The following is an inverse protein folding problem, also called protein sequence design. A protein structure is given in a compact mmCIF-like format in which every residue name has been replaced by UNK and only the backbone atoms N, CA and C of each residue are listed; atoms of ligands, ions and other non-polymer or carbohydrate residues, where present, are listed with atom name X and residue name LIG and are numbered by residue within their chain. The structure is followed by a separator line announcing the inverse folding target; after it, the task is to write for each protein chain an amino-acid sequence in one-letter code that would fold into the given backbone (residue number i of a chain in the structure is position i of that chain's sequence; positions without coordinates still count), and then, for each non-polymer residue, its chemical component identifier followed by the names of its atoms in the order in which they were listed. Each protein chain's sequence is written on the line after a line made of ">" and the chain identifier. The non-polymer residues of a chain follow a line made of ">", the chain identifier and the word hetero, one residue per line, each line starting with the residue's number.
data_IF_019067914648
#
_entry.id   IF_019067914648
#
_cell.length_a   1.000
_cell.length_b   1.000
_cell.length_c   1.000
_cell.angle_alpha   90.00
_cell.angle_beta   90.00
_cell.angle_gamma   90.00
#
_symmetry.space_group_name_H-M   'P 1'
#
loop_
_entity.id
_entity.type
_entity.pdbx_description
1 polymer ?
#
# COMPACT_ATOMS: atom_id res chain seq x y z
N UNK A 1 16.58 -4.95 -15.12
CA UNK A 1 15.66 -3.54 -15.05
C UNK A 1 14.34 -3.79 -15.65
N UNK A 2 13.78 -4.52 -17.00
CA UNK A 2 13.02 -4.65 -17.33
C UNK A 2 11.28 -5.00 -16.36
N UNK A 3 12.43 -6.55 -16.04
CA UNK A 3 11.16 -7.51 -15.67
C UNK A 3 11.07 -7.13 -14.29
N UNK A 4 12.15 -6.54 -13.20
CA UNK A 4 11.70 -5.90 -11.93
C UNK A 4 10.38 -4.52 -11.94
N UNK A 5 10.85 -3.65 -13.25
CA UNK A 5 9.74 -3.18 -13.34
C UNK A 5 8.00 -3.06 -13.58
N UNK A 6 8.30 -4.24 -14.23
CA UNK A 6 6.98 -5.37 -14.69
C UNK A 6 6.52 -5.83 -13.50
N UNK A 7 7.54 -6.42 -12.30
CA UNK A 7 6.79 -7.01 -11.06
C UNK A 7 6.68 -6.40 -10.58
N UNK A 8 7.40 -4.95 -9.81
CA UNK A 8 7.12 -3.59 -8.82
C UNK A 8 5.66 -3.38 -9.26
N UNK A 9 5.37 -3.35 -10.23
CA UNK A 9 4.21 -2.41 -10.62
C UNK A 9 2.85 -3.72 -10.95
N UNK A 10 2.93 -4.72 -10.82
CA UNK A 10 1.75 -5.72 -11.07
C UNK A 10 1.80 -6.12 -9.05
N UNK A 11 2.84 -6.22 -8.71
CA UNK A 11 3.05 -6.38 -7.65
C UNK A 11 1.98 -5.31 -6.69
N UNK A 12 2.29 -4.11 -7.04
CA UNK A 12 1.42 -3.10 -6.38
C UNK A 12 -0.08 -2.91 -6.83
N UNK A 13 -0.23 -3.05 -7.46
CA UNK A 13 -1.90 -3.28 -8.23
C UNK A 13 -2.43 -4.58 -7.70
N UNK A 14 -2.62 -5.50 -7.14
CA UNK A 14 -2.64 -6.45 -6.47
C UNK A 14 -2.80 -6.70 -5.07
N UNK A 15 -1.70 -5.28 -4.39
CA UNK A 15 -1.44 -5.02 -3.16
C UNK A 15 -3.01 -3.94 -2.88
N UNK A 16 -3.03 -3.28 -3.75
CA UNK A 16 -4.21 -2.05 -3.69
C UNK A 16 -5.34 -2.03 -3.98
N UNK A 17 -5.59 -2.86 -4.62
CA UNK A 17 -6.79 -3.41 -5.62
C UNK A 17 -7.45 -2.81 -6.03
N UNK A 18 -7.03 -1.55 -6.09
CA UNK A 18 -7.67 -0.66 -7.18
C UNK A 18 -7.87 -0.90 -8.80
N UNK A 19 -8.88 -0.80 -9.51
CA UNK A 19 -9.01 -0.87 -10.89
C UNK A 19 -8.39 -0.34 -11.37
N UNK A 20 -8.60 1.30 -10.72
CA UNK A 20 -7.54 2.46 -11.63
C UNK A 20 -6.07 2.49 -11.59
N UNK A 21 -5.63 1.72 -10.85
CA UNK A 21 -3.68 1.45 -10.62
C UNK A 21 -3.97 -0.05 -11.67
N UNK A 22 -4.53 -0.67 -11.62
CA UNK A 22 -4.76 -1.94 -12.51
C UNK A 22 -4.57 -1.29 -13.64
N UNK A 23 -5.45 -0.37 -14.58
CA UNK A 23 -5.58 0.00 -15.69
C UNK A 23 -3.66 0.66 -15.99
N UNK A 24 -3.82 1.67 -14.94
CA UNK A 24 -2.52 2.27 -15.21
C UNK A 24 -1.05 1.28 -15.43
N UNK A 25 -1.45 0.56 -14.83
CA UNK A 25 -0.23 -0.68 -14.92
C UNK A 25 -0.08 -1.35 -15.87
N UNK A 26 -1.19 -1.50 -16.42
CA UNK A 26 -1.19 -2.18 -17.74
C UNK A 26 -1.10 -1.61 -19.01
N UNK A 27 -1.17 -0.13 -18.87
CA UNK A 27 -0.51 0.93 -19.64
C UNK A 27 0.81 0.87 -19.34
N UNK A 28 1.10 1.17 -18.36
CA UNK A 28 2.87 1.06 -18.63
C UNK A 28 3.81 -0.02 -18.74
N UNK A 29 3.16 -1.19 -18.11
CA UNK A 29 3.84 -2.72 -18.94
C UNK A 29 3.35 -2.74 -20.37
N UNK A 30 2.67 -2.26 -20.99
CA UNK A 30 2.38 -2.16 -23.05
C UNK A 30 3.77 -0.92 -22.84
N UNK A 31 3.43 -0.02 -22.29
CA UNK A 31 4.24 1.26 -23.00
C UNK A 31 6.09 0.55 -22.58
N UNK A 32 6.32 0.25 -21.17
CA UNK A 32 7.39 -0.50 -21.13
C UNK A 32 7.92 -1.67 -22.39
N UNK A 33 6.64 -2.42 -22.82
CA UNK A 33 7.24 -3.74 -24.05
C UNK A 33 7.32 -2.71 -25.32
N UNK A 34 6.68 -1.90 -25.76
CA UNK A 34 6.96 -1.06 -26.96
C UNK A 34 7.77 -0.72 -27.04
N UNK A 35 8.33 0.10 -25.86
CA UNK A 35 9.79 1.24 -25.36
C UNK A 35 11.14 0.40 -25.32
N UNK A 36 10.94 -1.07 -24.62
CA UNK A 36 11.96 -2.05 -24.75
C UNK A 36 12.28 -2.39 -26.04
N UNK A 37 11.36 -2.82 -26.91
CA UNK A 37 11.38 -3.18 -28.26
C UNK A 37 12.38 -2.23 -29.43
N UNK A 38 12.70 -0.80 -29.35
CA UNK A 38 13.19 -0.11 -29.94
C UNK A 38 13.51 0.95 -29.35
N UNK A 39 15.04 0.62 -29.17
CA UNK A 39 16.14 1.18 -28.10
C UNK A 39 16.97 2.16 -28.61
N UNK A 40 16.37 2.92 -29.73
CA UNK A 40 16.99 3.76 -30.59
C UNK A 40 16.54 5.37 -30.42
N UNK A 41 15.66 5.65 -30.30
CA UNK A 41 14.84 7.10 -30.44
C UNK A 41 14.13 7.50 -28.82
N UNK A 42 14.32 8.64 -28.05
CA UNK A 42 13.72 9.03 -26.73
C UNK A 42 12.78 9.44 -27.26
N UNK A 43 11.34 9.27 -26.48
CA UNK A 43 10.04 10.34 -26.64
C UNK A 43 10.21 11.55 -26.38
N UNK A 44 9.76 12.20 -27.60
CA UNK A 44 9.80 14.00 -27.30
C UNK A 44 9.72 14.54 -25.96
N UNK A 45 10.75 15.09 -25.51
CA UNK A 45 10.55 15.95 -24.34
C UNK A 45 8.99 16.35 -23.76
N UNK A 46 8.65 17.44 -24.66
CA UNK A 46 7.36 17.91 -24.26
C UNK A 46 5.94 16.65 -24.29
N UNK A 47 6.26 15.63 -24.56
CA UNK A 47 5.26 14.32 -24.17
C UNK A 47 5.73 13.58 -22.71
N UNK A 48 7.26 13.84 -22.49
CA UNK A 48 7.76 13.40 -21.20
C UNK A 48 6.66 14.18 -20.22
N UNK A 49 6.74 15.51 -20.40
CA UNK A 49 6.66 16.60 -19.59
C UNK A 49 5.44 16.46 -19.49
N UNK A 50 4.45 16.75 -20.39
CA UNK A 50 2.81 16.59 -20.20
C UNK A 50 2.43 14.98 -19.68
N UNK A 51 3.26 14.01 -19.99
CA UNK A 51 3.15 13.01 -18.66
C UNK A 51 2.89 12.91 -17.24
N UNK A 52 4.17 13.67 -17.29
CA UNK A 52 4.83 13.58 -15.41
C UNK A 52 3.72 15.02 -15.08
N UNK A 53 3.30 16.14 -15.94
CA UNK A 53 2.45 17.02 -15.33
C UNK A 53 0.85 16.52 -15.02
N UNK A 54 0.92 15.56 -15.77
CA UNK A 54 -0.55 14.72 -15.54
C UNK A 54 0.06 14.10 -14.56
N UNK A 55 0.73 12.79 -14.38
CA UNK A 55 1.19 12.09 -12.74
C UNK A 55 0.88 12.48 -11.60
N UNK A 56 1.69 14.26 -11.76
CA UNK A 56 1.86 15.20 -10.79
C UNK A 56 0.04 15.73 -10.71
N UNK A 57 -0.46 16.23 -11.40
CA UNK A 57 -2.01 16.53 -11.07
C UNK A 57 -2.90 15.17 -10.91
N UNK A 58 -2.48 14.10 -11.05
CA UNK A 58 -3.63 12.85 -10.36
C UNK A 58 -3.11 12.60 -8.76
N UNK A 59 -2.02 12.66 -8.63
CA UNK A 59 -1.08 12.43 -7.49
C UNK A 59 -1.71 13.32 -6.39
N UNK A 60 -1.71 15.00 -7.03
CA UNK A 60 -2.17 15.99 -5.79
C UNK A 60 -3.63 16.03 -5.64
N UNK A 61 -4.78 15.52 -6.97
CA UNK A 61 -6.16 15.58 -6.90
C UNK A 61 -6.22 14.18 -5.43
N UNK A 62 -5.70 13.07 -5.80
CA UNK A 62 -5.77 11.88 -4.59
C UNK A 62 -5.36 12.53 -3.63
N UNK A 63 -4.25 13.04 -3.24
CA UNK A 63 -3.88 13.73 -1.74
C UNK A 63 -5.24 14.46 -1.26
N UNK A 64 -5.42 15.30 -2.42
CA UNK A 64 -6.30 16.27 -1.70
C UNK A 64 -7.75 15.72 -1.50
N UNK A 65 -8.32 14.71 -2.19
CA UNK A 65 -9.28 13.50 -1.94
C UNK A 65 -9.28 12.95 -0.50
N UNK A 66 -7.87 11.93 -0.35
CA UNK A 66 -8.32 10.96 0.54
C UNK A 66 -7.20 11.22 1.56
N UNK A 67 -6.36 12.21 1.53
CA UNK A 67 -5.21 12.59 2.79
C UNK A 67 -3.86 12.08 1.88
N UNK A 68 -3.05 12.01 2.90
CA UNK A 68 -1.18 11.18 2.32
C UNK A 68 -1.52 10.16 3.12
N UNK A 69 -1.68 9.10 2.42
CA UNK A 69 -1.41 7.68 2.74
C UNK A 69 -0.60 6.89 1.99
N UNK A 70 -0.69 5.84 2.73
CA UNK A 70 0.79 4.55 1.76
C UNK A 70 0.12 4.52 0.15
N UNK A 71 -0.84 4.82 0.03
CA UNK A 71 -1.28 4.17 -1.27
C UNK A 71 -1.37 5.33 -2.23
N UNK A 72 -1.20 6.77 -1.78
CA UNK A 72 -1.19 7.62 -2.86
C UNK A 72 0.55 8.19 -3.09
N UNK A 73 1.14 7.59 -1.79
CA UNK A 73 2.53 7.79 -1.83
C UNK A 73 3.14 6.48 -3.66
N UNK A 74 2.31 5.27 -2.93
CA UNK A 74 2.79 4.37 -3.72
C UNK A 74 2.75 4.39 -5.85
N UNK A 75 1.26 4.98 -5.56
CA UNK A 75 0.74 5.42 -7.13
C UNK A 75 1.52 6.35 -7.50
N UNK A 76 1.67 7.50 -6.73
CA UNK A 76 2.76 8.74 -7.58
C UNK A 76 4.15 7.75 -7.71
N UNK A 77 4.54 6.42 -6.93
CA UNK A 77 6.13 6.28 -7.36
C UNK A 77 5.93 5.48 -8.13
N UNK A 78 5.08 4.64 -8.61
CA UNK A 78 4.65 3.43 -9.76
C UNK A 78 4.49 4.55 -10.48
N UNK A 79 3.72 5.53 -11.36
CA UNK A 79 3.47 6.68 -12.09
C UNK A 79 5.07 7.26 -12.55
N UNK A 80 5.91 7.30 -11.28
CA UNK A 80 7.43 7.70 -11.70
C UNK A 80 8.24 7.07 -12.62
N UNK A 81 7.71 5.64 -11.97
CA UNK A 81 8.30 4.55 -12.69
C UNK A 81 8.21 4.12 -13.91
N UNK A 82 6.49 4.18 -14.31
CA UNK A 82 6.56 4.60 -15.46
C UNK A 82 6.56 5.65 -16.38
N UNK A 83 6.22 6.98 -16.00
CA UNK A 83 7.36 8.34 -16.54
C UNK A 83 8.82 7.35 -17.16
N UNK A 84 9.47 7.68 -16.10
CA UNK A 84 10.87 7.15 -16.38
C UNK A 84 11.54 5.74 -17.23
N UNK A 85 10.83 5.16 -18.04
CA UNK A 85 10.75 3.91 -19.00
C UNK A 85 10.79 4.68 -20.02
N UNK A 86 10.05 5.90 -20.37
CA UNK A 86 10.07 6.73 -21.63
C UNK A 86 11.33 7.62 -21.87
N UNK A 87 12.29 7.77 -20.71
CA UNK A 87 13.14 8.47 -20.76
C UNK A 87 14.64 8.00 -21.25
N UNK A 88 15.75 8.93 -22.00
CA UNK A 88 16.72 8.37 -21.75
C UNK A 88 17.34 7.70 -20.84
N UNK A 89 17.87 6.41 -21.04
CA UNK A 89 18.47 5.89 -19.77
C UNK A 89 19.78 6.20 -19.99
N UNK A 90 20.67 6.45 -19.09
CA UNK A 90 22.19 6.68 -18.15
C UNK A 90 21.97 5.77 -16.94
N UNK A 91 23.25 6.01 -16.69
CA UNK A 91 23.60 4.79 -15.76
C UNK A 91 22.91 5.32 -14.42
N UNK A 92 22.74 7.21 -14.11
CA UNK A 92 22.29 7.17 -12.92
C UNK A 92 20.51 6.83 -12.98
N UNK A 93 20.40 6.84 -14.19
CA UNK A 93 18.60 6.76 -14.21
C UNK A 93 18.82 4.91 -13.98
N UNK A 94 19.15 3.90 -14.44
CA UNK A 94 18.98 2.90 -13.59
C UNK A 94 19.26 2.76 -12.31
N UNK A 95 19.97 3.34 -11.69
CA UNK A 95 20.50 3.51 -10.22
C UNK A 95 18.34 3.65 -9.72
N UNK A 96 17.77 5.22 -10.15
CA UNK A 96 16.55 5.21 -9.78
C UNK A 96 15.82 4.71 -10.21
N UNK A 97 15.74 3.73 -11.23
CA UNK A 97 14.59 2.82 -11.33
C UNK A 97 14.68 1.62 -10.66
N UNK A 98 15.54 1.18 -9.98
CA UNK A 98 16.23 0.04 -8.87
C UNK A 98 15.69 1.04 -7.79
N UNK A 99 15.80 2.25 -7.49
CA UNK A 99 15.20 2.98 -5.92
C UNK A 99 13.66 3.25 -6.18
N UNK A 100 13.07 3.24 -7.40
CA UNK A 100 11.58 3.29 -7.42
C UNK A 100 11.31 1.53 -7.28
N UNK A 101 11.69 0.67 -7.92
CA UNK A 101 11.33 -0.39 -8.17
C UNK A 101 11.08 -0.72 -6.37
N UNK A 102 12.40 -0.91 -5.57
CA UNK A 102 12.03 -1.27 -3.86
C UNK A 102 11.06 -0.21 -3.53
N UNK A 103 11.24 1.05 -3.59
CA UNK A 103 10.08 1.72 -2.70
C UNK A 103 8.72 1.19 -3.25
N UNK A 104 8.25 0.54 -4.69
CA UNK A 104 6.95 0.42 -5.05
C UNK A 104 6.85 -1.18 -4.11
N UNK A 105 7.82 -1.46 -3.98
CA UNK A 105 7.62 -2.88 -3.44
C UNK A 105 7.64 -3.19 -1.97
N UNK A 106 8.40 -1.81 -1.61
CA UNK A 106 8.05 -1.99 0.27
C UNK A 106 6.29 -1.19 0.43
N UNK A 107 6.17 -0.19 -0.03
CA UNK A 107 5.00 0.23 -0.94
C UNK A 107 3.59 -0.64 -0.83
N UNK A 108 3.75 -1.92 -1.99
CA UNK A 108 2.93 -3.24 -1.60
C UNK A 108 2.77 -3.92 -0.68
N UNK A 109 4.22 -4.06 0.29
CA UNK A 109 4.23 -5.07 1.83
C UNK A 109 3.26 -4.18 2.96
N UNK A 110 2.98 -2.66 3.07
CA UNK A 110 2.69 -1.91 3.85
C UNK A 110 1.21 -1.99 3.47
N UNK A 111 0.80 -2.20 1.99
CA UNK A 111 -0.41 -1.71 1.73
C UNK A 111 -1.58 -2.91 1.81
N UNK A 112 -0.97 -4.33 1.36
CA UNK A 112 -1.85 -5.37 1.12
C UNK A 112 -0.94 -6.94 2.38
N UNK A 113 -1.95 -7.82 3.14
CA UNK A 113 -1.44 -8.63 3.67
C UNK A 113 -2.10 -10.04 3.09
N UNK A 114 -2.19 -10.02 1.61
CA UNK A 114 -3.20 -11.13 0.90
C UNK A 114 -1.65 -12.35 0.65
N UNK A 115 -2.11 -13.18 0.48
CA UNK A 115 -1.25 -14.47 0.16
C UNK A 115 -1.06 -14.39 -0.96
N UNK A 116 -1.54 -13.70 -2.00
CA UNK A 116 -1.25 -13.79 -3.70
C UNK A 116 -0.11 -12.02 -3.66
N UNK A 117 -0.34 -11.27 -2.84
CA UNK A 117 0.54 -9.95 -2.98
C UNK A 117 1.90 -11.09 -2.07
N UNK A 118 1.92 -11.50 -1.22
CA UNK A 118 3.16 -12.24 -0.72
C UNK A 118 3.81 -12.43 -1.81
N UNK A 119 3.31 -13.45 -2.28
CA UNK A 119 4.00 -14.53 -3.19
C UNK A 119 4.62 -13.61 -4.38
N UNK A 120 3.78 -12.53 -4.59
CA UNK A 120 4.35 -11.72 -5.80
C UNK A 120 5.67 -11.11 -5.37
N UNK A 121 5.31 -11.00 -4.27
CA UNK A 121 6.66 -9.78 -3.39
C UNK A 121 7.93 -10.60 -3.66
N UNK A 122 7.80 -12.04 -3.77
CA UNK A 122 8.83 -13.37 -3.27
C UNK A 122 9.86 -13.11 -4.63
N UNK A 123 8.26 -13.39 -5.93
CA UNK A 123 8.93 -12.76 -7.12
C UNK A 123 10.03 -12.01 -7.49
N UNK A 124 9.29 -11.02 -7.16
CA UNK A 124 9.63 -9.62 -7.46
C UNK A 124 11.13 -9.26 -6.40
N UNK A 125 11.44 -9.79 -5.37
CA UNK A 125 12.54 -9.47 -4.90
C UNK A 125 13.76 -10.59 -5.41
N UNK A 126 13.55 -11.70 -6.24
CA UNK A 126 14.29 -12.10 -7.36
C UNK A 126 14.49 -11.36 -8.05
N UNK A 127 13.80 -10.66 -8.71
CA UNK A 127 13.91 -9.81 -9.82
C UNK A 127 14.65 -8.41 -9.80
N UNK A 128 13.90 -8.19 -8.79
CA UNK A 128 15.45 -6.63 -8.24
C UNK A 128 16.82 -7.02 -7.94
N UNK A 129 17.02 -8.73 -7.29
CA UNK A 129 18.33 -9.04 -6.83
C UNK A 129 19.51 -9.11 -8.28
N UNK A 130 18.18 -9.45 -9.16
CA UNK A 130 18.90 -10.00 -10.87
C UNK A 130 18.88 -8.92 -11.57
N UNK A 131 18.12 -7.79 -11.03
CA UNK A 131 18.40 -6.13 -11.86
C UNK A 131 19.48 -5.95 -11.02
N UNK A 132 19.80 -6.19 -9.79
CA UNK A 132 20.78 -4.99 -9.46
C UNK A 132 22.18 -5.39 -9.39
N UNK A 133 22.58 -6.98 -9.43
CA UNK A 133 23.63 -7.46 -10.13
C UNK A 133 24.17 -7.44 -11.26
N UNK A 134 22.74 -7.40 -12.54
CA UNK A 134 23.39 -6.63 -13.80
C UNK A 134 23.91 -5.24 -13.77
N UNK A 135 23.30 -4.64 -12.92
CA UNK A 135 23.55 -2.87 -12.73
C UNK A 135 24.85 -2.99 -12.24
N UNK A 136 25.00 -3.48 -11.06
CA UNK A 136 26.66 -3.51 -10.57
C UNK A 136 27.48 -4.29 -11.70
N UNK A 137 27.46 -5.06 -12.63
CA UNK A 137 28.30 -5.49 -13.71
C UNK A 137 28.31 -4.53 -14.41
N UNK A 138 27.36 -3.25 -15.02
CA UNK A 138 27.41 -3.01 -16.10
C UNK A 138 28.13 -1.79 -15.68
N UNK A 139 28.11 -0.91 -14.12
CA UNK A 139 29.12 -0.31 -14.14
C UNK A 139 30.39 -0.64 -13.76
N UNK A 140 30.76 -1.71 -13.46
CA UNK A 140 32.03 -1.87 -13.45
C UNK A 140 32.84 -2.17 -15.05
N UNK A 141 31.63 -2.41 -15.94
CA UNK A 141 32.70 -2.47 -17.18
C UNK A 141 32.46 -1.50 -17.59
N UNK A 142 31.70 -0.21 -17.41
CA UNK A 142 31.38 0.80 -17.88
C UNK A 142 32.93 1.97 -17.32
N UNK A 143 32.78 1.60 -16.06
CA UNK A 143 34.21 2.71 -15.59
C UNK A 143 35.34 2.17 -15.62
N UNK A 144 35.70 1.63 -17.25
CA UNK A 144 37.19 0.88 -17.56
C UNK A 144 37.65 0.25 -16.51
N UNK A 145 37.36 -1.17 -16.00
CA UNK A 145 37.51 -2.24 -15.88
C UNK A 145 39.25 -2.17 -16.98
N UNK A 146 40.23 -2.05 -16.21
CA UNK A 146 41.53 -2.55 -16.62
C UNK A 146 41.74 -3.19 -17.93
N UNK A 147 41.88 -2.79 -19.11
CA UNK A 147 41.81 -3.52 -20.29
C UNK A 147 42.68 -4.70 -20.24
N UNK A 148 43.60 -4.63 -19.24
CA UNK A 148 44.42 -5.98 -19.23
C UNK A 148 44.63 -6.19 -17.67
N UNK A 149 43.68 -6.66 -17.18
CA UNK A 149 43.52 -7.72 -16.07
C UNK A 149 43.65 -9.24 -16.26
N UNK A 150 44.96 -9.79 -16.73
CA UNK A 150 45.78 -10.65 -17.07
C UNK A 150 44.79 -11.65 -16.01
N UNK A 151 43.68 -12.24 -16.23
CA UNK A 151 42.84 -13.01 -15.79
C UNK A 151 43.57 -14.14 -15.54
N UNK A 152 44.51 -14.39 -14.11
CA UNK A 152 45.78 -15.40 -14.04
C UNK A 152 45.12 -16.97 -14.03
N UNK A 153 43.32 -16.40 -13.25
CA UNK A 153 42.99 -18.63 -13.49
C UNK A 153 42.05 -17.76 -13.46
N UNK A 154 41.00 -18.32 -15.29
CA UNK A 154 39.70 -18.11 -14.68
C UNK A 154 38.88 -18.87 -13.67
N UNK A 155 38.28 -17.93 -12.89
CA UNK A 155 37.40 -18.26 -11.61
C UNK A 155 36.03 -18.06 -12.39
N UNK A 156 35.85 -19.72 -12.88
CA UNK A 156 34.43 -20.20 -12.81
C UNK A 156 33.64 -19.62 -11.57
N UNK A 157 33.37 -18.63 -11.94
CA UNK A 157 31.99 -18.01 -10.05
C UNK A 157 30.80 -18.47 -11.13
N UNK A 158 30.13 -19.39 -10.66
CA UNK A 158 28.37 -19.97 -11.42
C UNK A 158 27.80 -18.87 -10.85
N UNK A 159 27.74 -17.88 -11.56
CA UNK A 159 26.98 -16.37 -11.23
C UNK A 159 26.00 -16.74 -11.20
N UNK A 160 24.86 -17.57 -12.01
CA UNK A 160 23.29 -18.25 -11.99
C UNK A 160 23.41 -19.13 -10.31
N UNK A 161 23.99 -20.19 -10.09
CA UNK A 161 24.43 -20.65 -8.86
C UNK A 161 24.35 -19.21 -7.50
N UNK A 162 25.51 -18.76 -7.86
CA UNK A 162 25.54 -17.30 -6.83
C UNK A 162 23.95 -16.61 -6.40
N UNK A 163 23.18 -16.17 -7.79
CA UNK A 163 22.15 -15.21 -8.01
C UNK A 163 20.95 -16.66 -7.44
N UNK A 164 21.05 -17.75 -7.60
CA UNK A 164 19.95 -18.78 -7.04
C UNK A 164 20.47 -18.85 -5.13
N UNK A 165 21.16 -18.88 -4.96
CA UNK A 165 21.86 -18.91 -3.31
C UNK A 165 21.52 -18.00 -2.95
N UNK A 166 21.67 -16.70 -3.16
CA UNK A 166 21.42 -15.35 -2.45
C UNK A 166 19.70 -15.07 -2.98
N UNK A 167 19.46 -15.53 -3.71
CA UNK A 167 17.89 -15.31 -4.24
C UNK A 167 17.15 -16.18 -2.91
N UNK A 168 17.45 -17.33 -2.79
CA UNK A 168 16.99 -18.01 -1.57
C UNK A 168 17.08 -17.80 -0.47
N UNK A 169 18.48 -17.50 -0.18
CA UNK A 169 18.55 -16.28 0.79
C UNK A 169 17.91 -15.39 1.25
N UNK A 170 17.43 -14.43 0.36
CA UNK A 170 16.46 -13.10 0.53
C UNK A 170 15.06 -13.63 0.34
N UNK A 171 14.68 -14.57 -0.53
CA UNK A 171 13.19 -15.46 0.27
C UNK A 171 13.07 -15.89 1.69
N UNK A 172 14.47 -16.46 1.92
CA UNK A 172 14.51 -17.43 3.29
C UNK A 172 14.28 -15.78 4.39
N UNK A 173 14.95 -15.08 4.73
CA UNK A 173 15.14 -14.17 5.41
C UNK A 173 13.19 -13.07 5.26
N UNK A 174 13.12 -12.55 3.79
CA UNK A 174 11.68 -12.27 3.61
C UNK A 174 10.75 -12.81 4.56
N UNK A 175 10.68 -14.36 4.16
CA UNK A 175 9.24 -14.82 5.05
C UNK A 175 9.56 -15.19 5.94
N UNK A 176 10.51 -15.40 6.61
CA UNK A 176 11.09 -15.15 8.08
C UNK A 176 10.50 -14.18 8.87
N UNK A 177 10.98 -12.99 7.81
CA UNK A 177 10.31 -11.18 8.38
C UNK A 177 8.85 -11.33 8.33
N UNK A 178 8.14 -11.60 7.08
CA UNK A 178 6.70 -12.10 6.74
C UNK A 178 5.66 -12.69 8.16
N UNK A 179 6.40 -13.74 9.01
CA UNK A 179 5.98 -14.29 9.90
C UNK A 179 6.23 -14.08 11.25
N UNK A 180 7.66 -13.03 11.24
CA UNK A 180 7.97 -13.06 12.63
C UNK A 180 7.59 -11.84 13.19
N UNK A 181 7.74 -10.49 12.02
CA UNK A 181 7.16 -9.14 12.57
C UNK A 181 5.81 -8.65 12.05
N UNK A 182 5.03 -8.33 13.36
CA UNK A 182 3.87 -8.49 13.77
C UNK A 182 2.96 -7.19 12.75
N UNK A 183 2.64 -7.26 11.45
CA UNK A 183 2.23 -6.89 10.50
C UNK A 183 1.22 -5.51 10.68
N UNK A 184 1.11 -5.61 12.06
CA UNK A 184 -0.10 -4.42 12.38
C UNK A 184 0.59 -3.18 12.64
N UNK A 185 1.00 -2.78 11.64
CA UNK A 185 1.28 -1.40 12.02
C UNK A 185 -0.01 -0.43 11.78
N UNK A 186 -0.66 -0.46 13.28
CA UNK A 186 -2.02 -0.10 13.25
C UNK A 186 -3.33 -1.02 14.15
N UNK A 187 -2.03 -2.16 15.02
CA UNK A 187 -2.86 -2.83 16.18
C UNK A 187 -2.75 -1.71 17.26
N UNK A 188 -3.16 -1.80 18.35
CA UNK A 188 -3.40 -1.72 19.59
C UNK A 188 -2.43 -0.90 20.21
N UNK A 189 -1.19 -1.15 19.65
CA UNK A 189 0.12 -0.65 20.11
C UNK A 189 0.53 0.85 19.45
N UNK A 190 0.35 0.91 17.70
CA UNK A 190 0.50 2.05 17.26
C UNK A 190 -0.39 3.00 17.70
N UNK A 191 -1.49 2.91 17.75
CA UNK A 191 -2.39 4.09 18.17
C UNK A 191 -1.67 5.43 19.08
N UNK A 192 -0.88 4.84 19.50
CA UNK A 192 0.10 5.98 20.50
C UNK A 192 0.76 6.83 19.42
N UNK A 193 0.99 6.61 18.24
CA UNK A 193 2.06 7.57 17.43
C UNK A 193 1.20 8.69 16.35
N UNK A 194 0.25 8.30 15.95
CA UNK A 194 -0.65 8.71 15.11
C UNK A 194 -2.12 8.67 15.45
N UNK A 195 -2.72 10.02 15.65
CA UNK A 195 -3.91 10.29 16.58
C UNK A 195 -5.05 9.39 16.12
N UNK A 196 -5.32 8.71 17.18
CA UNK A 196 -6.52 7.65 17.77
C UNK A 196 -7.60 7.78 16.52
N UNK A 197 -7.69 6.65 15.34
CA UNK A 197 -8.84 6.32 14.55
C UNK A 197 -9.68 5.76 15.00
N UNK A 198 -10.40 6.83 15.46
CA UNK A 198 -12.14 6.33 16.18
C UNK A 198 -12.92 5.68 15.33
N UNK A 199 -13.34 4.10 15.69
CA UNK A 199 -14.50 3.03 15.34
C UNK A 199 -15.33 3.70 15.70
N UNK A 200 -16.37 3.70 14.58
CA UNK A 200 -18.18 4.20 14.97
C UNK A 200 -18.55 2.78 15.88
N UNK A 201 -19.20 2.91 17.50
CA UNK A 201 -19.41 2.02 17.93
C UNK A 201 -19.87 2.66 19.26
N UNK A 202 -20.77 1.84 20.35
CA UNK A 202 -21.28 2.18 21.60
C UNK A 202 -19.54 2.28 22.19
N UNK A 203 -19.67 3.80 22.90
CA UNK A 203 -18.54 3.47 24.14
C UNK A 203 -19.56 4.44 25.15
N UNK A 204 -18.68 4.65 26.35
CA UNK A 204 -18.75 4.82 28.06
C UNK A 204 -18.22 6.01 27.51
N UNK A 205 -17.56 6.52 26.81
CA UNK A 205 -17.18 8.31 26.66
C UNK A 205 -16.96 8.77 24.93
N UNK A 206 -17.95 9.81 24.69
CA UNK A 206 -17.38 10.99 23.35
C UNK A 206 -16.69 11.33 23.54
N UNK A 207 -15.44 11.97 22.77
CA UNK A 207 -14.70 12.92 22.67
C UNK A 207 -15.05 14.16 21.68
N UNK A 208 -15.61 15.11 21.92
CA UNK A 208 -15.84 16.30 20.18
C UNK A 208 -14.76 16.79 20.12
N UNK A 209 -14.55 16.92 18.83
CA UNK A 209 -13.66 17.94 18.29
C UNK A 209 -12.51 17.90 18.52
N UNK A 210 -12.19 16.14 18.36
CA UNK A 210 -10.94 15.73 18.11
C UNK A 210 -10.86 15.50 16.56
N UNK A 211 -9.16 15.94 15.68
CA UNK A 211 -9.44 15.68 14.86
C UNK A 211 -8.89 14.33 14.26
N UNK A 212 -9.70 13.89 13.29
CA UNK A 212 -9.55 12.49 12.54
C UNK A 212 -11.04 11.66 11.86
N UNK A 213 -10.60 11.09 10.73
CA UNK A 213 -11.59 10.57 10.43
C UNK A 213 -12.50 9.38 11.60
N UNK A 214 -13.87 9.57 11.03
CA UNK A 214 -14.18 8.21 12.17
C UNK A 214 -14.91 7.49 11.34
N UNK A 215 -14.09 6.17 11.21
CA UNK A 215 -14.30 4.99 10.57
C UNK A 215 -15.58 4.40 10.67
N UNK A 216 -16.73 4.01 9.81
CA UNK A 216 -17.83 3.36 10.27
C UNK A 216 -17.52 2.11 9.77
N UNK A 217 -18.14 1.19 10.90
CA UNK A 217 -17.98 -0.32 10.90
C UNK A 217 -19.16 -0.74 10.46
N UNK A 218 -18.86 -2.14 9.38
CA UNK A 218 -19.97 -2.43 8.49
C UNK A 218 -20.25 -3.86 9.61
N UNK A 219 -19.98 -4.27 11.01
CA UNK A 219 -20.09 -5.48 11.58
C UNK A 219 -21.50 -5.38 12.09
N UNK A 220 -22.21 -6.10 11.72
CA UNK A 220 -23.74 -6.30 12.11
C UNK A 220 -23.06 -5.81 13.33
N UNK A 221 -24.09 -5.36 14.31
CA UNK A 221 -24.79 -4.85 16.24
C UNK A 221 -25.43 -5.60 16.10
N UNK A 222 -26.98 -6.31 15.88
CA UNK A 222 -27.84 -6.53 15.81
C UNK A 222 -28.98 -7.24 14.93
N UNK A 223 -29.39 -8.17 15.23
CA UNK A 223 -30.33 -8.79 14.19
C UNK A 223 -31.84 -8.52 14.69
N UNK A 224 -32.81 -8.05 14.50
CA UNK A 224 -34.37 -7.94 15.23
C UNK A 224 -35.10 -7.88 14.44
N UNK A 225 -36.24 -8.52 14.76
CA UNK A 225 -37.44 -8.84 14.69
C UNK A 225 -38.62 -8.35 14.69
N UNK A 226 -39.73 -7.15 14.49
CA UNK A 226 -40.15 -6.37 15.30
C UNK A 226 -41.59 -6.80 14.92
N UNK A 227 -42.74 -7.43 15.67
CA UNK A 227 -44.26 -7.93 15.20
C UNK A 227 -45.00 -7.18 16.06
N UNK A 228 -45.87 -6.50 15.34
CA UNK A 228 -47.10 -6.54 16.08
C UNK A 228 -48.09 -7.40 17.06
N UNK A 229 -49.23 -7.82 17.82
CA UNK A 229 -50.05 -8.15 18.29
C UNK A 229 -50.57 -9.20 17.14
N UNK A 230 -50.65 -8.51 16.02
CA UNK A 230 -51.00 -9.13 14.59
C UNK A 230 -50.34 -10.34 13.98
N UNK A 231 -49.20 -10.53 14.64
CA UNK A 231 -47.73 -11.14 14.36
C UNK A 231 -47.38 -10.64 13.07
N UNK A 232 -47.98 -9.04 12.54
CA UNK A 232 -47.48 -8.65 11.73
C UNK A 232 -45.96 -8.00 11.68
N UNK A 233 -44.94 -8.23 10.72
CA UNK A 233 -43.39 -7.42 11.04
C UNK A 233 -44.10 -5.42 10.52
N UNK A 234 -43.68 -5.32 11.85
CA UNK A 234 -43.57 -3.75 11.93
C UNK A 234 -42.17 -3.14 11.28
N UNK A 235 -41.02 -3.86 11.23
CA UNK A 235 -39.92 -3.26 11.27
C UNK A 235 -39.55 -2.94 9.45
N UNK A 236 -40.45 -3.06 8.86
CA UNK A 236 -40.36 -2.72 7.24
C UNK A 236 -39.93 -1.04 7.04
N UNK A 237 -39.71 -0.86 6.08
CA UNK A 237 -38.96 0.97 5.41
C UNK A 237 -40.36 1.76 5.02
N UNK A 238 -41.16 1.02 5.32
CA UNK A 238 -42.23 1.86 5.18
C UNK A 238 -42.87 2.74 6.23
N UNK A 239 -42.59 2.18 7.56
CA UNK A 239 -43.27 2.27 8.75
C UNK A 239 -42.41 3.65 9.82
N UNK A 240 -43.27 3.98 10.68
CA UNK A 240 -42.59 5.47 11.40
C UNK A 240 -41.27 4.97 12.31
N UNK A 241 -40.40 5.42 12.22
CA UNK A 241 -38.44 5.01 12.44
C UNK A 241 -38.81 4.46 13.47
N UNK A 242 -38.37 3.59 13.79
CA UNK A 242 -37.81 3.19 15.43
C UNK A 242 -36.60 3.22 15.76
N UNK A 243 -36.41 3.95 17.02
CA UNK A 243 -35.40 4.52 17.71
C UNK A 243 -35.11 3.50 18.73
N UNK A 244 -33.64 2.61 18.21
CA UNK A 244 -33.24 1.60 19.48
C UNK A 244 -32.40 2.40 20.27
N UNK A 245 -32.84 2.69 21.15
CA UNK A 245 -31.71 3.77 22.00
C UNK A 245 -30.77 2.80 22.58
N UNK A 246 -29.28 3.32 22.33
CA UNK A 246 -28.55 2.21 23.23
C UNK A 246 -27.77 2.90 24.44
N UNK A 247 -27.01 3.62 24.44
CA UNK A 247 -26.88 4.65 25.74
C UNK A 247 -27.04 5.89 25.87
N UNK A 248 -27.31 6.66 27.11
CA UNK A 248 -27.28 7.78 27.17
C UNK A 248 -26.09 8.41 28.47
N UNK A 249 -25.25 9.40 27.82
CA UNK A 249 -23.94 10.29 27.98
C UNK A 249 -24.83 11.25 29.09
N UNK A 250 -24.76 11.64 30.39
CA UNK A 250 -25.26 12.36 30.53
C UNK A 250 -24.45 13.87 31.51
N UNK A 251 -22.96 13.36 31.71
CA UNK A 251 -22.02 14.36 31.92
C UNK A 251 -21.12 14.82 30.86
N UNK A 252 -21.29 16.10 30.63
CA UNK A 252 -20.33 16.85 29.62
C UNK A 252 -19.38 17.70 30.67
N UNK A 253 -18.01 17.07 29.91
CA UNK A 253 -16.79 18.00 30.65
C UNK A 253 -15.99 18.34 29.69
N UNK A 254 -15.52 19.40 29.44
CA UNK A 254 -14.22 19.85 28.65
C UNK A 254 -14.73 19.17 27.10
N UNK A 255 -15.67 19.50 26.56
CA UNK A 255 -15.78 18.74 25.03
C UNK A 255 -15.69 17.03 25.13
N UNK A 256 -15.72 16.18 26.11
CA UNK A 256 -16.50 14.92 26.35
C UNK A 256 -17.46 15.21 26.95
N UNK A 257 -18.22 13.81 26.64
CA UNK A 257 -19.63 13.43 27.36
C UNK A 257 -19.26 12.16 27.71
N UNK A 258 -19.96 11.34 29.06
CA UNK A 258 -19.28 10.25 29.61
C UNK A 258 -21.24 10.14 30.49
N UNK A 259 -21.16 8.63 30.52
CA UNK A 259 -22.30 8.32 31.37
C UNK A 259 -22.43 8.61 32.94
N UNK A 260 -23.48 9.13 33.59
CA UNK A 260 -23.84 9.67 34.47
C UNK A 260 -23.62 8.65 35.80
N UNK A 261 -23.06 8.45 36.59
CA UNK A 261 -22.91 7.55 37.86
C UNK A 261 -24.60 7.61 38.41
N UNK A 262 -25.10 6.35 37.51
CA UNK A 262 -26.38 5.79 37.82
C UNK A 262 -26.41 6.39 39.64
N UNK A 263 -27.45 7.11 39.98
CA UNK A 263 -27.85 7.64 41.26
C UNK A 263 -28.64 6.38 41.23
N UNK A 264 -27.53 5.42 42.48
CA UNK A 264 -28.04 4.53 43.19
C UNK A 264 -29.70 4.85 44.23
N UNK A 265 -30.90 4.91 43.55
CA UNK A 265 -32.16 5.66 44.09
C UNK A 265 -32.78 3.94 45.21
N UNK A 266 -32.34 3.84 46.15
CA UNK A 266 -33.55 2.68 46.64
C UNK A 266 -34.57 2.54 46.08
N UNK A 267 -34.88 1.39 45.51
CA UNK A 267 -36.37 0.91 45.41
C UNK A 267 -37.29 0.92 46.49
N UNK A 268 -37.72 2.07 47.12
CA UNK A 268 -38.78 2.19 48.60
C UNK A 268 -39.89 1.49 47.85
N UNK A 269 -39.98 0.06 48.47
CA UNK A 269 -41.13 -0.97 48.29
C UNK A 269 -42.22 0.14 48.97
N UNK A 270 -42.96 -0.34 48.34
CA UNK A 270 -44.67 -0.60 48.09
C UNK A 270 -45.21 -1.10 47.19
#
# INVERSE_FOLDING_TARGET
>A
MFWAIIGAVVSFSVADANPVYMLLTLISVLGCWFGSVRPARPAPRIAINTVLLLVIAIAAVEILRVGVGVSAFAVFTALLLSVKLLDLRTARDDAQVLVLCLSVLVAAVLTSNNFITGLLMLVESVLLLRAFVLFQLHNVVSMGAPRRARITKPVRVDMRSMLVATGFACILIGGIIFVVLPRNIGGPGFDQWGGSRSVSGFSDSVDLGRPGMISMSTKPVLDLTLTDRNGMNIGAENTTPIYLRGAVLEQYQQGKWRRGSAMDMPMAER
#
